data_IF_117917903589
#
_entry.id   IF_117917903589
#
_cell.length_a   1.000
_cell.length_b   1.000
_cell.length_c   1.000
_cell.angle_alpha   90.00
_cell.angle_beta   90.00
_cell.angle_gamma   90.00
#
_symmetry.space_group_name_H-M   'P 1'
#
loop_
_entity.id
_entity.type
_entity.pdbx_description
1 polymer ?
#
# COMPACT_ATOMS: atom_id res chain seq x y z
N UNK A 1 30.98 -29.92 39.88
CA UNK A 1 30.66 -28.39 39.15
C UNK A 1 31.66 -28.12 38.12
N UNK A 2 31.52 -28.65 37.11
CA UNK A 2 32.31 -28.40 35.64
C UNK A 2 32.17 -27.73 34.65
N UNK A 3 32.77 -26.18 34.60
CA UNK A 3 32.61 -25.09 33.31
C UNK A 3 33.28 -26.18 32.36
N UNK A 4 32.00 -26.16 31.37
CA UNK A 4 32.86 -26.53 30.20
C UNK A 4 33.12 -24.70 29.43
N UNK A 5 34.16 -24.50 29.41
CA UNK A 5 34.75 -23.40 28.23
C UNK A 5 34.64 -24.03 26.68
N UNK A 6 33.71 -23.34 26.25
CA UNK A 6 33.49 -22.72 24.88
C UNK A 6 34.61 -22.60 23.95
N UNK A 7 35.82 -23.18 23.52
CA UNK A 7 36.51 -22.22 22.58
C UNK A 7 36.36 -22.01 20.91
N UNK A 8 36.12 -20.91 20.98
CA UNK A 8 35.78 -20.46 19.39
C UNK A 8 36.73 -21.08 18.76
N UNK A 9 36.77 -21.51 17.31
CA UNK A 9 37.52 -22.12 16.56
C UNK A 9 37.33 -20.76 15.48
N UNK A 10 38.32 -20.59 15.38
CA UNK A 10 38.54 -19.23 13.92
C UNK A 10 38.73 -20.34 13.10
N UNK A 11 38.02 -19.99 11.88
CA UNK A 11 37.71 -19.98 10.73
C UNK A 11 38.59 -19.29 9.93
N UNK A 12 39.17 -19.02 9.94
CA UNK A 12 40.36 -18.02 8.93
C UNK A 12 40.67 -18.86 7.40
N UNK A 13 40.48 -17.92 6.52
CA UNK A 13 41.47 -18.06 5.33
C UNK A 13 40.91 -19.37 4.23
N UNK A 14 39.84 -19.11 3.28
CA UNK A 14 40.12 -19.93 2.37
C UNK A 14 39.96 -19.06 1.13
N UNK A 15 40.55 -19.05 0.25
CA UNK A 15 40.97 -17.91 -0.97
C UNK A 15 39.84 -17.78 -2.03
N UNK A 16 39.07 -16.86 -2.01
CA UNK A 16 38.01 -16.21 -2.80
C UNK A 16 38.68 -16.99 -4.15
N UNK A 17 38.28 -17.87 -4.68
CA UNK A 17 37.89 -18.24 -6.16
C UNK A 17 36.29 -17.88 -6.74
N UNK A 18 36.67 -16.60 -6.65
CA UNK A 18 35.47 -16.18 -7.56
C UNK A 18 35.56 -16.77 -9.23
N UNK A 19 34.74 -17.73 -9.40
CA UNK A 19 34.43 -18.34 -10.39
C UNK A 19 33.52 -17.67 -11.30
N UNK A 20 33.83 -16.37 -12.28
CA UNK A 20 33.05 -15.81 -13.09
C UNK A 20 32.85 -16.70 -13.96
N UNK A 21 31.53 -17.22 -13.52
CA UNK A 21 31.03 -18.20 -14.79
C UNK A 21 30.18 -17.24 -15.95
N UNK A 22 30.81 -17.64 -16.85
CA UNK A 22 30.24 -16.36 -18.20
C UNK A 22 28.87 -17.70 -18.35
N UNK A 23 27.86 -16.51 -17.95
CA UNK A 23 26.43 -17.22 -18.13
C UNK A 23 25.90 -17.35 -19.22
N UNK A 24 26.18 -18.45 -19.63
CA UNK A 24 26.02 -19.64 -21.05
C UNK A 24 24.39 -19.02 -21.56
N UNK A 25 23.61 -18.71 -20.59
CA UNK A 25 22.25 -18.54 -21.17
C UNK A 25 21.66 -17.41 -21.32
N UNK A 26 21.09 -16.82 -22.58
CA UNK A 26 21.24 -15.57 -22.54
C UNK A 26 19.82 -15.49 -21.43
N UNK A 27 19.77 -14.44 -20.72
CA UNK A 27 19.07 -14.01 -20.20
C UNK A 27 17.43 -14.48 -20.57
N UNK A 28 16.41 -14.40 -19.97
CA UNK A 28 14.95 -14.64 -20.86
C UNK A 28 14.83 -12.89 -20.86
N UNK A 29 13.65 -12.56 -22.01
CA UNK A 29 13.32 -11.35 -22.45
C UNK A 29 12.87 -11.09 -20.87
N UNK A 30 12.76 -9.73 -20.46
CA UNK A 30 11.49 -8.90 -19.56
C UNK A 30 10.52 -9.58 -20.08
N UNK A 31 9.42 -9.88 -19.46
CA UNK A 31 8.09 -9.59 -19.55
C UNK A 31 7.69 -8.44 -20.28
N UNK A 32 7.22 -8.15 -20.93
CA UNK A 32 6.28 -6.96 -21.47
C UNK A 32 5.68 -6.10 -20.28
N UNK A 33 5.50 -5.18 -20.14
CA UNK A 33 5.04 -4.13 -19.30
C UNK A 33 3.89 -4.23 -19.34
N UNK A 34 2.77 -4.02 -18.83
CA UNK A 34 1.70 -4.25 -18.21
C UNK A 34 0.63 -2.73 -18.34
N UNK A 35 -0.35 -2.38 -18.79
CA UNK A 35 -0.96 -1.18 -18.79
C UNK A 35 -1.22 -0.98 -17.45
N UNK A 36 -1.33 0.21 -16.81
CA UNK A 36 -1.79 -0.63 -15.31
C UNK A 36 -3.41 -0.11 -15.35
N UNK A 37 -3.94 -1.50 -14.87
CA UNK A 37 -4.91 -1.62 -14.76
C UNK A 37 -6.15 -0.47 -13.67
N UNK A 38 -6.79 -0.10 -14.29
CA UNK A 38 -7.89 0.64 -14.09
C UNK A 38 -9.06 0.40 -13.09
N UNK A 39 -9.34 0.43 -11.68
CA UNK A 39 -10.75 0.41 -11.56
C UNK A 39 -12.02 0.58 -12.06
N UNK A 40 -13.05 -0.34 -11.69
CA UNK A 40 -13.11 -1.41 -11.63
C UNK A 40 -12.31 -2.21 -11.95
N UNK A 41 -11.63 -2.99 -11.80
CA UNK A 41 -10.92 -4.25 -12.85
C UNK A 41 -11.78 -4.73 -13.52
N UNK A 42 -11.23 -4.43 -14.78
CA UNK A 42 -12.21 -5.63 -16.18
C UNK A 42 -12.77 -6.80 -15.47
N UNK A 43 -13.65 -7.13 -15.07
CA UNK A 43 -13.98 -8.30 -14.45
C UNK A 43 -15.44 -8.84 -15.46
N UNK A 44 -15.33 -9.63 -15.69
CA UNK A 44 -16.14 -10.82 -16.46
C UNK A 44 -17.63 -10.92 -15.96
N UNK A 45 -17.57 -11.22 -14.27
CA UNK A 45 -18.45 -12.63 -13.96
C UNK A 45 -19.73 -12.63 -12.76
N UNK A 46 -19.35 -11.27 -12.34
CA UNK A 46 -20.04 -10.92 -11.32
C UNK A 46 -20.95 -9.76 -11.34
N UNK A 47 -22.41 -9.69 -11.82
CA UNK A 47 -23.04 -8.36 -11.16
C UNK A 47 -23.90 -8.34 -10.03
N UNK A 48 -22.78 -7.30 -9.00
CA UNK A 48 -23.39 -7.26 -7.70
C UNK A 48 -24.66 -6.42 -7.67
N UNK A 49 -25.63 -7.12 -7.20
CA UNK A 49 -27.11 -6.27 -6.68
C UNK A 49 -27.21 -5.00 -5.66
N UNK A 50 -27.34 -3.56 -6.59
CA UNK A 50 -27.05 -2.04 -6.24
C UNK A 50 -27.40 -2.14 -4.61
N UNK A 51 -28.69 -2.98 -4.16
CA UNK A 51 -29.17 -2.89 -2.38
C UNK A 51 -27.67 -3.52 -1.86
N UNK A 52 -27.34 -4.92 -2.48
CA UNK A 52 -25.49 -5.42 -1.86
C UNK A 52 -24.87 -4.62 -1.97
N UNK A 53 -24.46 -4.07 -2.69
CA UNK A 53 -23.69 -2.91 -2.50
C UNK A 53 -23.52 -1.94 -1.90
N UNK A 54 -24.65 -0.98 -1.93
CA UNK A 54 -24.83 -0.01 -0.61
C UNK A 54 -24.69 -0.62 0.96
N UNK A 55 -25.10 -2.03 1.02
CA UNK A 55 -24.87 -2.58 2.60
C UNK A 55 -23.52 -2.87 2.82
N UNK A 56 -22.41 -3.71 1.43
CA UNK A 56 -21.22 -3.38 1.97
C UNK A 56 -20.58 -2.33 2.06
N UNK A 57 -20.45 -1.31 1.33
CA UNK A 57 -20.49 0.50 1.78
C UNK A 57 -20.80 0.48 3.04
N UNK A 58 -22.02 0.58 3.49
CA UNK A 58 -22.43 0.53 4.84
C UNK A 58 -21.52 0.12 5.97
N UNK A 59 -21.23 -1.46 5.79
CA UNK A 59 -20.52 -2.45 6.43
C UNK A 59 -19.57 -1.91 6.85
N UNK A 60 -18.80 -1.56 5.42
CA UNK A 60 -17.32 -0.70 5.67
C UNK A 60 -17.45 0.47 6.40
N UNK A 61 -18.64 1.23 6.56
CA UNK A 61 -17.90 2.62 7.22
C UNK A 61 -18.39 2.67 8.44
N UNK A 62 -18.29 1.03 9.50
CA UNK A 62 -18.90 1.08 10.48
C UNK A 62 -17.59 1.11 11.46
N UNK A 63 -16.98 1.67 12.42
CA UNK A 63 -15.90 1.31 13.36
C UNK A 63 -16.71 0.45 14.79
N UNK A 64 -17.32 -0.64 14.06
CA UNK A 64 -17.65 -1.33 15.88
C UNK A 64 -17.11 -2.62 15.48
N UNK A 65 -15.46 -2.75 14.87
CA UNK A 65 -15.10 -4.07 14.83
C UNK A 65 -15.40 -4.66 13.73
N UNK A 66 -16.93 -4.73 13.13
CA UNK A 66 -17.52 -5.39 11.72
C UNK A 66 -15.94 -5.59 10.69
N UNK A 67 -16.18 -6.83 10.76
CA UNK A 67 -14.99 -7.40 9.59
C UNK A 67 -15.67 -7.91 8.46
N UNK A 68 -15.19 -7.69 7.23
CA UNK A 68 -16.15 -8.00 5.73
C UNK A 68 -15.59 -10.07 5.41
N UNK A 69 -14.67 -10.41 6.79
CA UNK A 69 -14.08 -11.13 6.51
C UNK A 69 -15.30 -12.61 6.35
N UNK A 70 -16.64 -12.03 6.73
CA UNK A 70 -17.64 -13.03 6.39
C UNK A 70 -18.10 -13.35 4.60
N UNK A 71 -17.44 -12.07 3.89
CA UNK A 71 -17.66 -12.12 2.57
C UNK A 71 -16.33 -11.96 2.10
N UNK A 72 -15.62 -12.47 2.52
CA UNK A 72 -14.31 -12.70 2.32
C UNK A 72 -14.18 -14.05 0.80
N UNK A 73 -14.97 -14.74 0.84
CA UNK A 73 -15.41 -16.08 0.41
C UNK A 73 -16.01 -15.69 -0.90
N UNK A 74 -16.38 -13.96 -0.72
CA UNK A 74 -16.48 -13.47 -2.40
C UNK A 74 -15.61 -12.26 -2.85
N UNK A 75 -14.03 -12.44 -2.77
CA UNK A 75 -13.02 -11.59 -2.84
C UNK A 75 -13.34 -10.57 -4.09
N UNK A 76 -14.38 -10.77 -4.54
CA UNK A 76 -14.72 -10.06 -6.23
C UNK A 76 -15.69 -9.14 -5.67
N UNK A 77 -16.87 -9.45 -4.83
CA UNK A 77 -17.60 -8.90 -4.49
C UNK A 77 -17.32 -7.27 -3.72
N UNK A 78 -16.11 -7.07 -3.36
CA UNK A 78 -15.36 -5.80 -2.64
C UNK A 78 -14.95 -4.96 -3.48
N UNK A 79 -14.76 -5.69 -4.48
CA UNK A 79 -13.40 -5.02 -5.54
C UNK A 79 -14.89 -4.50 -6.31
N UNK A 80 -15.98 -5.22 -6.82
CA UNK A 80 -16.88 -4.59 -7.54
C UNK A 80 -18.15 -3.95 -6.71
N UNK A 81 -18.03 -4.03 -5.72
CA UNK A 81 -18.76 -2.60 -4.70
C UNK A 81 -18.76 -1.12 -4.45
N UNK A 82 -18.66 -0.77 -6.00
CA UNK A 82 -18.22 0.66 -5.75
C UNK A 82 -19.71 1.56 -6.06
N UNK A 83 -19.54 2.67 -5.32
CA UNK A 83 -20.83 4.05 -4.84
C UNK A 83 -20.94 4.31 -6.67
N UNK A 84 -21.67 4.10 -7.28
CA UNK A 84 -21.90 4.73 -8.67
C UNK A 84 -21.98 6.21 -8.60
N UNK A 85 -22.45 6.86 -7.93
CA UNK A 85 -21.89 8.45 -7.45
C UNK A 85 -20.82 9.04 -7.31
N UNK A 86 -20.37 8.63 -6.19
CA UNK A 86 -18.73 8.59 -5.81
C UNK A 86 -17.98 8.52 -6.35
N UNK A 87 -17.89 6.90 -6.66
CA UNK A 87 -16.88 5.64 -6.92
C UNK A 87 -16.42 5.12 -5.76
N UNK A 88 -16.46 5.91 -4.53
CA UNK A 88 -16.20 4.68 -3.27
C UNK A 88 -16.33 3.67 -3.22
N UNK A 89 -15.45 2.82 -2.78
CA UNK A 89 -15.60 1.40 -2.29
C UNK A 89 -15.45 1.04 -1.08
N UNK A 90 -15.61 -0.04 -0.54
CA UNK A 90 -15.67 -0.37 0.48
C UNK A 90 -14.43 -0.14 1.39
N UNK A 91 -13.21 0.22 0.96
CA UNK A 91 -12.11 0.11 1.22
C UNK A 91 -11.96 1.79 1.69
N UNK A 92 -12.23 2.72 0.66
CA UNK A 92 -12.76 3.94 0.74
C UNK A 92 -13.56 4.25 2.24
N UNK A 93 -14.71 3.38 2.26
CA UNK A 93 -15.60 3.65 3.53
C UNK A 93 -14.62 3.40 4.80
N UNK A 94 -14.19 2.29 4.52
CA UNK A 94 -13.46 1.46 5.54
C UNK A 94 -12.49 2.06 6.23
N UNK A 95 -11.30 3.07 5.47
CA UNK A 95 -10.73 3.80 5.78
C UNK A 95 -11.39 5.26 6.07
N UNK A 96 -12.19 5.62 5.91
CA UNK A 96 -13.00 7.06 6.38
C UNK A 96 -13.50 6.86 8.06
N UNK A 97 -14.05 5.64 7.79
CA UNK A 97 -14.27 4.89 9.46
C UNK A 97 -13.20 4.80 10.11
N UNK A 98 -12.64 4.55 10.24
CA UNK A 98 -10.84 3.77 10.64
C UNK A 98 -11.48 2.74 10.67
N UNK A 99 -12.36 1.66 10.49
CA UNK A 99 -12.42 0.08 10.26
C UNK A 99 -11.52 -0.81 9.58
N UNK A 100 -10.78 -0.42 10.83
CA UNK A 100 -9.18 -1.11 10.53
C UNK A 100 -9.40 -3.01 10.24
N UNK A 101 -10.24 -3.50 10.89
CA UNK A 101 -10.86 -4.90 10.66
C UNK A 101 -11.66 -4.88 9.52
N UNK A 102 -12.03 -3.85 8.51
CA UNK A 102 -12.49 -4.45 7.51
C UNK A 102 -11.80 -4.10 6.72
N UNK A 103 -10.62 -3.15 6.65
CA UNK A 103 -9.59 -2.89 5.89
C UNK A 103 -8.23 -4.01 5.81
N UNK A 104 -8.27 -4.65 6.63
CA UNK A 104 -7.06 -5.92 6.94
C UNK A 104 -7.95 -7.16 6.38
N UNK A 105 -9.47 -7.56 6.45
CA UNK A 105 -9.78 -8.03 5.45
C UNK A 105 -10.17 -8.16 4.23
N UNK A 106 -10.62 -7.06 3.64
CA UNK A 106 -10.07 -6.24 1.92
C UNK A 106 -9.10 -6.80 1.14
N UNK A 107 -7.87 -7.01 2.70
CA UNK A 107 -6.42 -6.79 2.31
C UNK A 107 -5.93 -8.28 1.68
N UNK A 108 -6.43 -9.03 2.80
CA UNK A 108 -6.29 -10.71 1.91
C UNK A 108 -7.64 -10.61 0.70
N UNK A 109 -8.11 -10.18 0.32
CA UNK A 109 -9.00 -10.19 -1.00
C UNK A 109 -8.60 -9.64 -2.43
N UNK A 110 -7.47 -8.66 -1.84
CA UNK A 110 -6.68 -8.59 -3.30
C UNK A 110 -5.86 -9.84 -4.04
N UNK A 111 -6.68 -9.92 -4.69
CA UNK A 111 -5.93 -10.39 -5.94
C UNK A 111 -5.82 -12.15 -6.31
N UNK A 112 -6.68 -13.07 -6.24
CA UNK A 112 -6.65 -14.60 -6.44
C UNK A 112 -6.95 -14.57 -8.00
N UNK A 113 -7.04 -13.20 -8.93
CA UNK A 113 -6.91 -13.06 -10.33
C UNK A 113 -5.77 -12.71 -10.27
N UNK A 114 -4.81 -11.94 -9.40
CA UNK A 114 -3.53 -11.56 -9.74
C UNK A 114 -2.24 -12.69 -8.76
N UNK A 115 -2.71 -13.56 -8.53
CA UNK A 115 -2.29 -14.74 -7.71
C UNK A 115 -0.77 -15.55 -7.71
N UNK A 116 -0.47 -14.82 -9.59
CA UNK A 116 1.02 -14.70 -9.98
C UNK A 116 2.02 -13.96 -9.61
N UNK A 117 1.32 -12.53 -8.89
CA UNK A 117 2.08 -11.32 -8.65
C UNK A 117 2.04 -11.50 -6.99
N UNK A 118 3.85 -10.98 -6.58
CA UNK A 118 3.89 -11.24 -5.12
C UNK A 118 2.56 -10.21 -4.01
N UNK A 119 2.32 -10.84 -2.75
CA UNK A 119 0.68 -9.91 -2.27
C UNK A 119 1.12 -8.99 -2.15
N UNK A 120 2.35 -8.50 -1.13
CA UNK A 120 3.03 -7.06 -1.69
C UNK A 120 2.85 -6.27 -3.10
N UNK A 121 3.14 -6.33 -4.17
CA UNK A 121 3.30 -5.49 -4.97
C UNK A 121 1.54 -5.48 -5.40
N UNK A 122 0.98 -6.43 -4.69
CA UNK A 122 -0.74 -5.95 -5.03
C UNK A 122 -1.17 -5.24 -4.11
N UNK A 123 -0.95 -5.19 -3.15
CA UNK A 123 -1.41 -4.41 -2.13
C UNK A 123 -1.21 -2.97 -2.10
N UNK A 124 0.42 -2.74 -2.17
CA UNK A 124 0.62 -1.22 -2.47
C UNK A 124 0.16 -1.01 -3.99
N UNK A 125 -0.72 -1.54 -4.86
CA UNK A 125 -0.84 -1.59 -6.28
C UNK A 125 -2.47 -1.22 -5.82
N UNK A 126 -3.01 -1.99 -4.88
CA UNK A 126 -4.42 -1.24 -4.93
C UNK A 126 -4.68 -0.26 -3.75
N UNK A 127 -4.04 -0.29 -2.79
CA UNK A 127 -4.03 1.06 -1.99
C UNK A 127 -3.71 2.26 -3.06
N UNK A 128 -2.49 2.02 -3.88
CA UNK A 128 -1.73 3.25 -4.27
C UNK A 128 -3.15 3.75 -5.61
N UNK A 129 -3.93 2.92 -6.48
CA UNK A 129 -3.81 3.03 -7.96
C UNK A 129 -5.59 3.17 -7.68
N UNK A 130 -5.99 2.61 -6.64
CA UNK A 130 -7.61 2.67 -6.19
C UNK A 130 -7.82 3.88 -6.38
N UNK A 131 -8.67 4.99 -7.27
CA UNK A 131 -9.10 6.50 -7.07
C UNK A 131 -10.67 6.44 -7.09
N UNK A 132 -11.15 6.63 -6.54
CA UNK A 132 -13.04 7.16 -6.77
C UNK A 132 -12.80 8.02 -7.90
N UNK A 133 -14.19 8.51 -7.76
CA UNK A 133 -14.51 9.91 -9.30
C UNK A 133 -13.72 11.22 -8.82
N UNK A 134 -13.59 11.10 -7.45
CA UNK A 134 -12.92 12.52 -7.30
C UNK A 134 -10.84 12.14 -7.49
N UNK A 135 -10.47 11.14 -7.88
CA UNK A 135 -9.11 10.72 -7.58
C UNK A 135 -8.69 10.56 -6.17
N UNK A 136 -9.69 10.51 -5.27
CA UNK A 136 -8.75 10.39 -4.10
C UNK A 136 -8.48 8.38 -3.44
N UNK A 137 -8.05 8.64 -3.31
CA UNK A 137 -7.17 7.18 -2.75
C UNK A 137 -8.35 6.75 -1.37
N UNK A 138 -7.98 5.32 -0.83
CA UNK A 138 -8.18 5.39 0.46
C UNK A 138 -7.53 6.26 1.36
N UNK A 139 -6.43 6.58 1.31
CA UNK A 139 -5.67 7.59 2.21
C UNK A 139 -6.30 8.98 2.33
N UNK A 140 -6.82 9.69 0.83
CA UNK A 140 -7.72 10.90 1.16
C UNK A 140 -8.95 10.89 1.81
N UNK A 141 -9.37 9.55 1.40
CA UNK A 141 -10.96 9.12 2.15
C UNK A 141 -10.74 9.33 3.65
N UNK A 142 -9.73 8.84 4.49
CA UNK A 142 -9.26 8.91 5.67
C UNK A 142 -9.40 10.59 6.10
N UNK A 143 -7.99 10.95 5.00
CA UNK A 143 -7.77 12.43 5.52
C UNK A 143 -8.70 13.57 5.59
N UNK A 144 -9.61 13.43 4.35
CA UNK A 144 -10.84 14.25 4.18
C UNK A 144 -11.80 13.99 5.50
N UNK A 145 -12.30 12.50 5.67
CA UNK A 145 -12.77 12.37 6.85
C UNK A 145 -12.01 13.03 8.71
N UNK A 146 -10.93 13.39 8.97
CA UNK A 146 -10.31 13.72 9.53
C UNK A 146 -10.26 12.14 10.95
N UNK A 147 -10.21 11.05 9.89
CA UNK A 147 -10.19 9.59 11.13
C UNK A 147 -8.47 9.58 11.04
N UNK A 148 -7.70 9.57 12.24
CA UNK A 148 -6.30 9.47 12.36
C UNK A 148 -6.27 7.84 12.41
N UNK A 149 -7.22 7.10 12.78
CA UNK A 149 -7.37 5.74 12.56
C UNK A 149 -6.94 5.28 11.33
N UNK A 150 -8.17 5.85 10.49
CA UNK A 150 -8.30 5.44 8.83
C UNK A 150 -6.65 5.73 8.10
N UNK A 151 -6.27 7.16 8.78
CA UNK A 151 -4.89 7.77 8.14
C UNK A 151 -4.08 6.02 8.37
N UNK A 152 -3.54 6.46 9.67
CA UNK A 152 -2.64 5.25 10.13
C UNK A 152 -2.73 3.72 9.40
N UNK A 153 -4.19 3.04 9.59
CA UNK A 153 -4.20 2.24 9.06
C UNK A 153 -4.11 1.98 7.71
N UNK A 154 -4.27 3.07 7.02
CA UNK A 154 -4.35 2.50 5.31
C UNK A 154 -2.59 2.65 5.03
N UNK A 155 -1.86 3.71 5.72
CA UNK A 155 -0.62 3.56 5.76
C UNK A 155 0.26 2.37 6.00
N UNK A 156 -0.42 1.70 7.37
CA UNK A 156 -0.20 0.18 8.46
C UNK A 156 -0.23 -0.27 6.97
N UNK A 157 -1.17 -0.62 6.32
CA UNK A 157 -1.44 -1.63 4.98
C UNK A 157 -0.65 -1.93 3.85
N UNK A 158 0.07 0.05 3.45
CA UNK A 158 0.70 -0.15 2.62
C UNK A 158 2.38 -0.61 3.43
N UNK A 159 2.66 -0.38 4.50
CA UNK A 159 3.68 -0.77 5.17
C UNK A 159 3.94 -2.20 5.58
N UNK A 160 3.25 -2.84 6.01
CA UNK A 160 2.82 -4.38 6.44
C UNK A 160 3.56 -5.21 5.80
N UNK A 161 4.14 -5.39 4.47
CA UNK A 161 4.37 -6.22 3.23
C UNK A 161 5.95 -6.36 3.31
N UNK A 162 6.57 -4.73 3.80
CA UNK A 162 7.95 -4.95 3.62
C UNK A 162 8.48 -5.68 4.54
N UNK A 163 8.10 -6.04 5.84
CA UNK A 163 8.24 -7.07 7.08
C UNK A 163 7.96 -8.19 7.33
N UNK A 164 8.37 -8.98 8.60
CA UNK A 164 8.46 -10.30 8.45
C UNK A 164 6.86 -10.83 8.65
N UNK A 165 6.55 -11.59 8.29
CA UNK A 165 4.96 -11.95 8.61
C UNK A 165 4.48 -12.97 9.73
N UNK A 166 5.28 -13.17 10.52
CA UNK A 166 5.56 -13.64 12.07
C UNK A 166 5.83 -12.79 13.13
N UNK A 167 5.51 -11.39 12.36
CA UNK A 167 5.32 -10.26 13.58
C UNK A 167 3.94 -10.40 13.95
N UNK A 168 3.39 -10.69 14.89
CA UNK A 168 2.02 -11.32 15.40
C UNK A 168 1.67 -9.76 16.27
N UNK A 169 2.20 -8.98 17.09
CA UNK A 169 1.82 -7.82 17.37
C UNK A 169 1.40 -6.55 16.68
N UNK A 170 1.88 -6.68 15.36
CA UNK A 170 0.84 -5.75 14.35
C UNK A 170 -0.20 -5.50 13.97
N UNK A 171 -1.21 -6.31 14.91
CA UNK A 171 -2.64 -6.03 14.84
C UNK A 171 -3.11 -4.95 15.85
N UNK A 172 -2.16 -4.44 16.30
CA UNK A 172 -2.47 -3.62 17.52
C UNK A 172 -2.85 -2.01 16.82
N UNK A 173 -3.75 -1.71 16.89
CA UNK A 173 -3.93 -0.53 16.27
C UNK A 173 -3.47 1.00 17.27
N UNK A 174 -3.16 0.43 18.59
CA UNK A 174 -2.65 1.27 19.37
C UNK A 174 -1.24 1.78 19.46
N UNK A 175 -0.33 0.48 18.41
CA UNK A 175 1.39 0.99 18.54
C UNK A 175 1.33 2.04 17.55
N UNK A 176 2.17 3.33 17.55
CA UNK A 176 2.78 4.26 17.51
C UNK A 176 3.23 3.89 15.92
N UNK A 177 2.46 4.19 14.95
CA UNK A 177 2.91 4.15 13.40
C UNK A 177 3.90 4.95 13.17
N UNK A 178 3.66 5.98 14.03
CA UNK A 178 5.37 7.12 14.30
C UNK A 178 6.61 6.06 14.38
N UNK A 179 6.50 5.18 15.19
CA UNK A 179 7.99 4.16 16.07
C UNK A 179 8.63 3.33 14.93
N UNK A 180 7.55 3.20 13.61
CA UNK A 180 8.25 2.50 12.93
C UNK A 180 9.13 2.73 11.83
N UNK A 181 10.88 2.25 12.49
CA UNK A 181 11.61 2.96 11.43
C UNK A 181 11.63 2.26 10.05
N UNK A 182 12.02 2.63 9.38
CA UNK A 182 12.30 2.80 7.72
C UNK A 182 13.81 1.81 7.60
N UNK A 183 13.54 0.36 8.21
CA UNK A 183 14.92 -0.18 7.43
C UNK A 183 15.22 0.76 6.32
N UNK A 184 16.87 1.59 6.28
CA UNK A 184 16.83 2.61 5.61
C UNK A 184 17.64 1.90 4.21
N UNK A 185 16.33 1.13 3.77
CA UNK A 185 16.72 0.84 2.15
C UNK A 185 15.84 1.37 1.19
N UNK A 186 16.88 2.27 0.51
CA UNK A 186 16.01 3.29 -0.04
C UNK A 186 15.27 2.54 -0.85
N UNK A 187 14.97 1.91 -1.28
CA UNK A 187 14.18 1.35 -2.52
C UNK A 187 12.52 1.39 -2.11
N UNK A 188 12.51 0.79 -0.52
CA UNK A 188 11.32 1.22 -0.29
C UNK A 188 10.57 2.28 -0.15
N UNK A 189 11.63 3.33 1.17
CA UNK A 189 10.65 4.52 0.91
C UNK A 189 9.97 5.12 -0.13
N UNK A 190 10.73 4.92 -1.18
CA UNK A 190 10.28 6.10 -2.26
C UNK A 190 8.70 5.10 -2.88
N UNK A 191 8.30 3.86 -3.12
CA UNK A 191 6.98 3.97 -3.05
C UNK A 191 6.29 4.71 -2.00
N UNK A 192 6.46 4.53 -0.72
CA UNK A 192 5.76 5.56 0.00
C UNK A 192 5.65 6.58 0.51
N UNK A 193 6.72 6.94 -0.07
CA UNK A 193 6.46 8.96 -0.47
C UNK A 193 5.63 8.97 -1.68
N UNK A 194 5.70 8.50 -2.58
CA UNK A 194 5.19 8.62 -3.77
C UNK A 194 3.30 8.04 -3.78
N UNK A 195 3.09 7.13 -2.66
CA UNK A 195 1.81 7.12 -2.17
C UNK A 195 1.37 8.26 -1.02
N UNK A 196 1.95 8.62 -0.40
CA UNK A 196 1.49 9.89 0.45
C UNK A 196 1.11 11.25 -0.44
N UNK A 197 2.41 11.33 -1.39
CA UNK A 197 1.94 12.42 -2.07
C UNK A 197 1.13 12.63 -3.60
N UNK A 198 0.85 11.39 -3.42
CA UNK A 198 -0.07 11.02 -4.78
C UNK A 198 -1.65 11.99 -4.57
N UNK A 199 -1.67 12.93 -5.70
CA UNK A 199 -2.71 13.94 -5.94
C UNK A 199 -3.70 13.54 -6.41
N UNK A 200 -4.92 13.78 -5.70
CA UNK A 200 -6.08 13.48 -6.56
C UNK A 200 -6.68 14.45 -7.73
N UNK A 201 -7.70 14.46 -8.05
CA UNK A 201 -8.03 15.19 -9.65
C UNK A 201 -7.74 17.00 -8.86
N UNK A 202 -8.15 17.06 -7.44
CA UNK A 202 -7.69 18.85 -7.23
C UNK A 202 -6.50 18.84 -7.15
N UNK A 203 -5.53 17.95 -7.22
CA UNK A 203 -4.41 18.43 -7.23
C UNK A 203 -3.68 18.22 -5.66
N UNK A 204 -4.27 17.83 -4.91
CA UNK A 204 -4.21 17.52 -3.60
C UNK A 204 -3.98 16.45 -3.11
N UNK A 205 -2.63 15.77 -2.19
CA UNK A 205 -2.37 14.80 -1.90
C UNK A 205 -3.41 14.55 -0.34
N UNK A 206 -2.80 13.92 0.59
CA UNK A 206 -3.39 13.03 1.82
C UNK A 206 -3.50 14.84 2.65
N UNK A 207 -2.06 15.12 2.78
CA UNK A 207 -1.96 16.31 3.90
C UNK A 207 -2.37 17.47 3.61
N UNK A 208 -2.51 17.73 2.26
CA UNK A 208 -3.46 19.19 1.42
C UNK A 208 -4.67 18.67 1.78
N UNK A 209 -5.56 17.38 1.61
CA UNK A 209 -6.52 17.31 1.69
C UNK A 209 -7.25 17.42 2.97
N UNK A 210 -6.46 16.90 4.08
CA UNK A 210 -6.45 16.94 5.93
C UNK A 210 -6.41 18.14 5.90
N UNK A 211 -5.48 19.10 5.53
CA UNK A 211 -6.08 20.36 5.82
C UNK A 211 -7.44 21.43 5.32
N UNK A 212 -7.13 20.97 3.96
CA UNK A 212 -8.76 21.71 2.84
C UNK A 212 -10.05 21.45 4.03
N UNK A 213 -10.15 20.69 4.70
CA UNK A 213 -10.82 20.22 5.54
C UNK A 213 -10.83 20.42 7.00
N UNK A 214 -9.83 21.12 7.39
CA UNK A 214 -9.49 21.34 8.91
C UNK A 214 -8.63 20.32 10.13
N UNK A 215 -8.40 19.31 9.31
CA UNK A 215 -7.62 18.34 10.06
C UNK A 215 -5.75 18.57 10.44
N UNK A 216 -5.57 19.83 10.75
CA UNK A 216 -4.23 20.17 10.98
C UNK A 216 -3.32 19.39 11.63
N UNK A 217 -3.47 19.08 13.03
CA UNK A 217 -2.75 17.77 13.22
C UNK A 217 -2.58 16.53 12.44
N UNK A 218 -3.50 15.99 11.62
CA UNK A 218 -3.44 15.05 10.72
C UNK A 218 -2.46 15.52 9.82
N UNK A 219 -2.90 16.21 9.24
CA UNK A 219 -1.67 17.13 8.09
C UNK A 219 -0.81 17.25 8.40
N UNK A 220 -0.05 17.43 10.13
CA UNK A 220 1.37 17.55 10.18
C UNK A 220 1.75 16.53 10.70
N UNK A 221 0.83 15.38 10.89
CA UNK A 221 1.46 13.99 11.14
C UNK A 221 1.91 13.22 9.42
N UNK A 222 0.99 13.41 8.67
CA UNK A 222 1.34 12.73 7.11
C UNK A 222 2.93 13.31 6.86
N UNK A 223 2.67 14.98 7.14
CA UNK A 223 4.07 15.58 6.79
C UNK A 223 5.49 15.30 7.07
N UNK A 224 5.12 15.08 8.70
CA UNK A 224 6.28 14.19 9.74
C UNK A 224 6.45 12.65 8.99
N UNK A 225 5.61 11.88 9.08
CA UNK A 225 5.78 10.71 8.23
C UNK A 225 6.33 11.02 6.41
N UNK A 226 6.37 11.88 6.22
CA UNK A 226 6.85 12.06 4.46
C UNK A 226 8.50 12.93 4.77
N UNK A 227 8.67 13.22 5.74
CA UNK A 227 9.80 14.07 5.76
C UNK A 227 10.94 12.58 6.34
N UNK A 228 10.73 11.87 7.09
CA UNK A 228 10.87 10.84 7.53
C UNK A 228 12.10 10.06 6.34
N UNK A 229 11.02 10.09 5.18
CA UNK A 229 11.44 9.11 4.23
C UNK A 229 12.30 9.32 3.27
N UNK A 230 12.47 10.85 3.57
CA UNK A 230 12.91 11.74 2.69
C UNK A 230 14.79 11.10 3.24
N UNK A 231 15.73 11.10 2.07
CA UNK A 231 17.19 10.99 2.63
C UNK A 231 17.75 12.10 3.02
N UNK A 232 18.78 12.34 3.95
CA UNK A 232 19.03 13.61 4.56
C UNK A 232 19.95 14.27 3.59
N UNK A 233 19.23 15.91 3.68
CA UNK A 233 19.72 16.74 2.36
C UNK A 233 18.77 16.36 1.18
N UNK A 234 18.11 15.62 0.86
CA UNK A 234 17.20 15.33 -0.62
C UNK A 234 16.55 16.30 -0.41
N UNK A 235 16.20 16.65 -1.30
CA UNK A 235 15.04 17.65 -1.07
C UNK A 235 13.84 16.99 -2.09
N UNK A 236 12.71 17.29 -1.57
CA UNK A 236 11.38 16.66 -2.48
C UNK A 236 10.47 17.46 -3.48
N UNK A 237 11.03 17.52 -4.50
CA UNK A 237 10.61 18.14 -5.59
C UNK A 237 9.75 17.43 -6.38
N UNK A 238 8.73 17.73 -7.85
CA UNK A 238 7.59 17.13 -8.22
C UNK A 238 9.02 15.69 -9.62
N UNK A 239 10.31 16.26 -9.79
CA UNK A 239 11.36 15.41 -10.48
C UNK A 239 11.88 14.09 -9.27
N UNK A 240 12.10 14.50 -7.94
CA UNK A 240 11.69 13.13 -7.22
C UNK A 240 10.64 12.40 -6.86
N UNK A 241 9.29 12.92 -6.55
CA UNK A 241 8.35 12.34 -6.95
C UNK A 241 7.83 11.26 -8.04
N UNK A 242 8.54 11.88 -8.80
CA UNK A 242 8.22 11.42 -10.30
C UNK A 242 9.06 10.30 -10.40
N UNK A 243 10.43 10.23 -10.03
CA UNK A 243 11.26 9.11 -10.04
C UNK A 243 11.22 7.83 -8.78
N UNK A 244 10.33 8.71 -8.30
CA UNK A 244 9.56 7.50 -7.16
C UNK A 244 8.63 6.71 -7.28
N UNK A 245 8.25 7.36 -8.20
CA UNK A 245 6.85 6.34 -9.00
C UNK A 245 7.24 5.92 -9.87
N UNK A 246 7.99 6.34 -10.48
CA UNK A 246 8.72 5.38 -11.66
C UNK A 246 9.04 4.13 -11.38
N UNK A 247 10.59 4.46 -10.08
CA UNK A 247 10.34 3.50 -9.24
C UNK A 247 9.64 2.62 -8.63
N UNK A 248 8.93 2.76 -8.09
CA UNK A 248 7.27 2.15 -8.26
C UNK A 248 7.10 1.07 -8.96
N UNK A 249 6.49 1.82 -10.04
CA UNK A 249 5.84 0.88 -11.32
C UNK A 249 6.85 0.22 -11.94
N UNK A 250 7.91 0.58 -11.90
CA UNK A 250 8.81 -0.47 -12.47
C UNK A 250 9.25 -1.91 -11.88
N UNK A 251 9.65 -1.56 -10.39
CA UNK A 251 9.44 -2.52 -9.25
C UNK A 251 7.89 -3.33 -9.35
N UNK A 252 7.25 -3.23 -10.17
CA UNK A 252 5.89 -4.39 -10.22
C UNK A 252 6.10 -4.06 -11.83
N UNK A 253 6.76 -3.98 -12.00
CA UNK A 253 6.80 -4.63 -13.67
C UNK A 253 5.61 -3.63 -14.73
N UNK A 254 4.90 -2.42 -13.82
CA UNK A 254 4.24 -1.83 -14.33
C UNK A 254 3.95 -0.43 -15.15
N UNK A 255 3.94 -0.06 -16.29
CA UNK A 255 3.87 1.28 -16.67
C UNK A 255 2.74 2.32 -16.72
N UNK A 256 2.84 3.69 -16.61
CA UNK A 256 2.06 4.50 -16.90
C UNK A 256 1.25 4.64 -17.68
N UNK A 257 0.53 5.15 -18.39
CA UNK A 257 -0.32 4.64 -19.94
C UNK A 257 -0.56 6.29 -20.45
N UNK A 258 0.05 7.38 -19.56
CA UNK A 258 -0.84 8.30 -19.53
C UNK A 258 0.63 9.84 -20.19
N UNK A 259 1.75 9.01 -20.01
CA UNK A 259 3.01 10.04 -21.03
C UNK A 259 3.53 9.79 -21.99
N UNK A 260 2.56 9.00 -22.79
CA UNK A 260 2.80 9.68 -24.48
C UNK A 260 1.72 10.42 -25.35
N UNK A 261 1.81 11.61 -24.77
CA UNK A 261 0.86 12.51 -25.24
C UNK A 261 1.62 14.24 -25.44
#
# INVERSE_FOLDING_TARGET
MHVHDFSATVYSNLPGILLNWPSMFPRPPPPPLEPKPTLPLPFTGYNVAPDETQRLLALAARDDGTSLKSYAGFYELLLAAIDPVTGDSPLHRAAAAGNHASMVSMVYCFGKQLSHVPRTERLLWVLWTHQNSAGDTALHAAASAGSLKGVKSVYRLFWRDSHDPDDDDMCNPDSPAESWEWDGNEGAALPALAFLCTKNRAGRDAAAETRATGHDDIAFWLERVAERLVPAGQKVDEDYLRRARQAALDTHRYFDGGTHG
#
